data_IF_626504494741
#
_entry.id   IF_626504494741
#
_cell.length_a   1.000
_cell.length_b   1.000
_cell.length_c   1.000
_cell.angle_alpha   90.00
_cell.angle_beta   90.00
_cell.angle_gamma   90.00
#
_symmetry.space_group_name_H-M   'P 1'
#
loop_
_entity.id
_entity.type
_entity.pdbx_description
1 polymer ?
#
# COMPACT_ATOMS: atom_id res chain seq x y z
N UNK A 1 30.99 -10.42 -27.70
CA UNK A 1 29.91 -10.80 -27.35
C UNK A 1 28.33 -10.12 -27.98
N UNK A 2 27.72 -10.93 -28.76
CA UNK A 2 27.05 -10.01 -29.50
C UNK A 2 25.44 -9.59 -28.55
N UNK A 3 25.19 -9.19 -28.78
CA UNK A 3 23.95 -8.36 -28.11
C UNK A 3 23.02 -8.69 -29.19
N UNK A 4 22.50 -9.85 -29.53
CA UNK A 4 21.22 -9.72 -30.46
C UNK A 4 20.26 -8.92 -30.06
N UNK A 5 19.99 -7.93 -31.43
CA UNK A 5 18.62 -6.95 -31.05
C UNK A 5 17.38 -7.62 -31.02
N UNK A 6 16.91 -7.59 -29.56
CA UNK A 6 15.59 -8.22 -29.51
C UNK A 6 14.58 -7.46 -30.34
N UNK A 7 13.44 -8.59 -31.24
CA UNK A 7 12.10 -8.06 -31.56
C UNK A 7 11.65 -7.03 -30.80
N UNK A 8 10.49 -6.14 -32.01
CA UNK A 8 10.12 -5.09 -31.28
C UNK A 8 8.93 -5.49 -30.07
N UNK A 9 8.72 -5.75 -29.18
CA UNK A 9 7.84 -6.14 -28.41
C UNK A 9 6.50 -4.39 -28.33
N UNK A 10 5.06 -5.16 -28.64
CA UNK A 10 4.21 -3.95 -28.29
C UNK A 10 3.25 -4.34 -26.77
N UNK A 11 3.48 -3.20 -26.22
CA UNK A 11 2.71 -3.10 -24.84
C UNK A 11 1.55 -2.24 -24.73
N UNK A 12 0.58 -2.87 -24.31
CA UNK A 12 -0.48 -2.14 -24.08
C UNK A 12 -0.26 -2.12 -22.84
N UNK A 13 -1.68 -0.80 -22.42
CA UNK A 13 -1.74 -0.14 -21.34
C UNK A 13 -3.14 -0.18 -21.07
N UNK A 14 -3.80 -1.22 -20.40
CA UNK A 14 -5.25 -0.60 -19.76
C UNK A 14 -5.65 0.55 -19.09
N UNK A 15 -6.83 0.76 -19.27
CA UNK A 15 -7.47 2.05 -19.03
C UNK A 15 -8.35 2.13 -18.52
N UNK A 16 -9.54 2.39 -17.35
CA UNK A 16 -8.75 2.63 -16.10
C UNK A 16 -7.34 1.63 -15.20
N UNK A 17 -6.26 2.22 -14.63
CA UNK A 17 -5.51 1.10 -13.95
C UNK A 17 -5.50 2.08 -12.61
N UNK A 18 -4.89 1.51 -11.79
CA UNK A 18 -4.38 1.36 -10.55
C UNK A 18 -6.01 1.57 -9.13
N UNK A 19 -5.48 2.48 -8.60
CA UNK A 19 -6.23 2.74 -7.24
C UNK A 19 -7.53 3.65 -7.53
N UNK A 20 -9.14 2.81 -6.97
CA UNK A 20 -9.65 2.88 -6.80
C UNK A 20 -9.80 4.44 -5.61
N UNK A 21 -10.94 5.44 -5.80
CA UNK A 21 -11.53 6.59 -4.37
C UNK A 21 -11.93 5.79 -3.23
N UNK A 22 -11.95 4.49 -3.09
CA UNK A 22 -11.47 3.76 -1.82
C UNK A 22 -10.70 3.37 -0.99
N UNK A 23 -9.55 2.93 -1.69
CA UNK A 23 -8.31 2.40 -1.96
C UNK A 23 -7.08 3.94 -1.22
N UNK A 24 -7.41 4.82 -2.18
CA UNK A 24 -6.86 6.65 -1.96
C UNK A 24 -7.14 6.87 -0.50
N UNK A 25 -8.40 7.00 -0.48
CA UNK A 25 -8.84 7.36 0.76
C UNK A 25 -8.43 6.39 2.37
N UNK A 26 -8.57 5.39 1.69
CA UNK A 26 -8.18 4.22 3.25
C UNK A 26 -6.47 4.27 3.85
N UNK A 27 -5.33 4.65 2.33
CA UNK A 27 -4.50 4.68 2.54
C UNK A 27 -4.27 6.12 3.42
N UNK A 28 -4.43 7.26 2.94
CA UNK A 28 -4.88 8.27 3.47
C UNK A 28 -4.94 9.06 5.20
N UNK A 29 -6.29 8.13 5.54
CA UNK A 29 -6.79 7.61 6.81
C UNK A 29 -5.61 7.23 7.27
N UNK A 30 -5.28 6.27 7.39
CA UNK A 30 -3.79 5.80 7.83
C UNK A 30 -2.48 7.33 8.23
N UNK A 31 -2.24 7.25 7.03
CA UNK A 31 -1.22 8.28 7.11
C UNK A 31 -1.45 9.64 7.88
N UNK A 32 -2.80 10.34 7.66
CA UNK A 32 -3.20 11.56 8.61
C UNK A 32 -3.13 11.06 10.13
N UNK A 33 -3.39 9.92 10.17
CA UNK A 33 -3.81 9.62 11.86
C UNK A 33 -2.15 9.45 12.67
N UNK A 34 -1.45 8.61 11.53
CA UNK A 34 0.04 8.56 12.08
C UNK A 34 0.59 9.88 12.36
N UNK A 35 0.31 11.37 11.20
CA UNK A 35 1.00 12.49 11.07
C UNK A 35 0.45 12.95 12.08
N UNK A 36 -0.86 13.17 13.06
CA UNK A 36 -1.83 13.95 13.48
C UNK A 36 -1.45 13.65 15.24
N UNK A 37 -1.34 12.18 15.68
CA UNK A 37 -1.37 11.18 16.68
C UNK A 37 -0.47 10.70 16.72
N UNK A 38 0.74 10.52 16.41
CA UNK A 38 2.14 10.31 16.30
C UNK A 38 2.25 8.42 16.18
N UNK A 39 3.21 7.64 16.29
CA UNK A 39 3.07 6.05 15.69
C UNK A 39 3.09 5.82 17.21
N UNK A 40 2.43 4.26 17.57
CA UNK A 40 1.77 3.92 16.84
C UNK A 40 0.26 3.95 16.86
N UNK A 41 -0.13 3.82 15.53
CA UNK A 41 -1.58 3.78 14.78
C UNK A 41 -1.83 2.34 14.35
N UNK A 42 -2.85 2.30 15.26
CA UNK A 42 -3.14 0.35 14.89
C UNK A 42 -4.27 0.45 13.62
N UNK A 43 -4.40 -0.69 12.87
CA UNK A 43 -4.93 -0.91 12.12
C UNK A 43 -5.24 -2.04 11.99
N UNK A 44 -6.59 -2.73 11.92
CA UNK A 44 -7.22 -4.01 11.96
C UNK A 44 -7.35 -4.84 10.78
N UNK A 45 -6.65 -5.56 10.25
CA UNK A 45 -6.32 -6.52 8.87
C UNK A 45 -5.57 -5.61 8.30
N UNK A 46 -4.82 -5.99 7.27
CA UNK A 46 -4.66 -4.84 5.88
C UNK A 46 -5.19 -4.22 6.00
N UNK A 47 -4.93 -3.11 5.52
CA UNK A 47 -6.00 -1.46 5.01
C UNK A 47 -6.27 -2.24 3.53
N UNK A 48 -5.10 -2.23 2.88
CA UNK A 48 -5.40 -2.76 1.09
C UNK A 48 -4.74 -4.53 1.24
N UNK A 49 -4.77 -5.24 0.65
CA UNK A 49 -4.25 -6.79 -0.01
C UNK A 49 -3.56 -5.76 -0.85
N UNK A 50 -2.77 -5.11 -0.65
CA UNK A 50 -0.99 -4.56 -1.60
C UNK A 50 -0.19 -4.50 -0.67
N UNK A 51 0.83 -5.55 -0.53
CA UNK A 51 2.36 -5.96 0.41
C UNK A 51 2.90 -4.68 -0.20
N UNK A 52 3.27 -3.77 -1.19
CA UNK A 52 4.21 -2.91 -1.20
C UNK A 52 3.56 -1.64 -0.61
N UNK A 53 2.22 -1.09 -0.23
CA UNK A 53 1.48 -0.09 0.61
C UNK A 53 1.54 -0.30 1.85
N UNK A 54 1.24 -1.97 2.25
CA UNK A 54 0.98 -2.50 3.58
C UNK A 54 3.16 -1.98 4.43
N UNK A 55 3.57 -2.72 3.88
CA UNK A 55 5.14 -2.47 4.18
C UNK A 55 5.37 -0.90 4.17
N UNK A 56 4.78 0.08 3.56
CA UNK A 56 5.26 1.09 3.52
C UNK A 56 4.53 1.65 4.60
N UNK A 57 3.34 1.85 4.97
CA UNK A 57 2.62 2.09 6.10
C UNK A 57 3.17 1.51 7.66
N UNK A 58 3.75 0.21 7.44
CA UNK A 58 4.33 -0.19 8.60
C UNK A 58 5.55 0.98 8.89
N UNK A 59 6.33 1.11 8.20
CA UNK A 59 7.57 1.80 8.64
C UNK A 59 7.50 3.64 8.59
N UNK A 60 6.24 3.36 8.23
CA UNK A 60 5.55 4.85 9.07
C UNK A 60 5.22 4.80 10.10
N UNK A 61 4.95 3.58 10.87
CA UNK A 61 4.57 3.60 12.06
C UNK A 61 3.10 2.90 12.29
N UNK A 62 2.35 2.34 11.06
CA UNK A 62 1.15 1.61 11.23
C UNK A 62 1.50 0.14 11.91
N UNK A 63 0.54 -0.12 13.05
CA UNK A 63 0.73 -2.01 13.08
C UNK A 63 -0.64 -2.53 12.40
N UNK A 64 -0.45 -3.41 12.05
CA UNK A 64 -1.38 -4.19 11.89
C UNK A 64 -1.59 -5.47 12.60
N UNK A 65 -3.12 -5.39 13.04
CA UNK A 65 -3.36 -6.75 14.14
C UNK A 65 -4.70 -7.66 13.43
N UNK A 66 -4.69 -8.80 14.06
CA UNK A 66 -6.12 -9.20 12.91
C UNK A 66 -7.18 -9.14 14.24
N UNK A 67 -6.64 -9.16 15.27
CA UNK A 67 -7.65 -9.02 16.60
C UNK A 67 -7.56 -7.71 17.18
N UNK A 68 -8.75 -7.39 18.03
CA UNK A 68 -9.52 -5.57 18.95
C UNK A 68 -7.97 -5.51 19.92
N UNK A 69 -7.96 -7.25 20.50
CA UNK A 69 -7.90 -7.47 21.65
C UNK A 69 -6.34 -7.24 21.65
N UNK A 70 -5.04 -7.06 20.67
CA UNK A 70 -4.15 -7.04 20.33
C UNK A 70 -3.95 -5.14 20.57
N UNK A 71 -4.32 -4.68 20.44
CA UNK A 71 -4.60 -2.75 20.76
C UNK A 71 -4.39 -3.05 22.01
N UNK A 72 -3.65 -1.94 22.72
CA UNK A 72 -3.64 -1.91 24.12
C UNK A 72 -4.18 -0.43 24.20
#
# INVERSE_FOLDING_TARGET
MDQAKKPPISILLAAPRGFCAGVDRAIQIVELAIEKFGPPVYVRHEIVHNRYVVEELEHKGAVFVEELDEVP
#
